data_IF_392881939471
#
_entry.id   IF_392881939471
#
_cell.length_a   1.000
_cell.length_b   1.000
_cell.length_c   1.000
_cell.angle_alpha   90.00
_cell.angle_beta   90.00
_cell.angle_gamma   90.00
#
_symmetry.space_group_name_H-M   'P 1'
#
loop_
_entity.id
_entity.type
_entity.pdbx_description
1 polymer ?
#
# COMPACT_ATOMS: atom_id res chain seq x y z
N UNK A 1 -24.95 -18.56 33.14
CA UNK A 1 -25.46 -18.16 31.78
C UNK A 1 -23.81 -18.36 31.06
N UNK A 2 -23.75 -19.15 30.04
CA UNK A 2 -22.49 -19.93 29.38
C UNK A 2 -22.31 -18.99 28.05
N UNK A 3 -21.63 -18.65 27.89
CA UNK A 3 -21.81 -17.41 26.44
C UNK A 3 -20.55 -18.62 25.57
N UNK A 4 -21.13 -18.76 24.51
CA UNK A 4 -20.33 -20.07 23.46
C UNK A 4 -18.99 -19.58 23.39
N UNK A 5 -17.93 -20.31 22.84
CA UNK A 5 -16.54 -20.28 21.90
C UNK A 5 -16.72 -19.42 20.74
N UNK A 6 -17.83 -19.46 20.13
CA UNK A 6 -17.77 -19.50 18.52
C UNK A 6 -17.76 -17.95 17.73
N UNK A 7 -17.00 -16.66 18.50
CA UNK A 7 -17.23 -15.85 18.27
C UNK A 7 -15.30 -15.71 17.68
N UNK A 8 -14.40 -16.11 17.32
CA UNK A 8 -13.33 -15.86 16.91
C UNK A 8 -13.08 -16.43 15.84
N UNK A 9 -14.06 -17.08 14.65
CA UNK A 9 -14.08 -17.75 13.96
C UNK A 9 -13.96 -16.81 12.43
N UNK A 10 -14.65 -16.37 12.69
CA UNK A 10 -15.14 -15.16 11.56
C UNK A 10 -14.66 -13.59 11.29
N UNK A 11 -13.25 -13.49 11.71
CA UNK A 11 -12.75 -12.01 12.06
C UNK A 11 -11.29 -11.64 11.29
N UNK A 12 -11.43 -12.67 9.73
CA UNK A 12 -10.06 -12.34 8.78
C UNK A 12 -10.45 -12.14 7.79
N UNK A 13 -11.35 -11.86 7.05
CA UNK A 13 -11.77 -11.66 5.69
C UNK A 13 -12.28 -10.35 5.06
N UNK A 14 -12.83 -9.26 6.14
CA UNK A 14 -13.33 -7.71 5.66
C UNK A 14 -12.93 -6.46 6.25
N UNK A 15 -11.55 -6.10 5.77
CA UNK A 15 -10.95 -4.93 6.09
C UNK A 15 -11.19 -4.37 7.26
N UNK A 16 -11.36 -4.71 8.52
CA UNK A 16 -11.93 -4.11 9.70
C UNK A 16 -10.61 -3.15 10.28
N UNK A 17 -10.25 -2.44 9.42
CA UNK A 17 -9.68 -0.98 9.93
C UNK A 17 -10.13 -0.35 11.10
N UNK A 18 -11.54 -0.15 10.93
CA UNK A 18 -12.47 -0.13 12.47
C UNK A 18 -12.39 -0.47 13.78
N UNK A 19 -11.70 -1.58 13.18
CA UNK A 19 -11.47 -2.40 14.44
C UNK A 19 -9.73 -1.85 15.26
N UNK A 20 -9.03 -1.85 14.57
CA UNK A 20 -7.85 -1.23 14.95
C UNK A 20 -7.93 0.47 15.23
N UNK A 21 -8.31 1.12 14.18
CA UNK A 21 -9.16 2.29 14.93
C UNK A 21 -9.76 2.60 16.22
N UNK A 22 -11.12 1.56 17.07
CA UNK A 22 -11.47 1.20 18.14
C UNK A 22 -10.89 0.70 19.06
N UNK A 23 -10.02 -0.76 18.84
CA UNK A 23 -8.60 -0.86 19.71
C UNK A 23 -8.02 0.05 20.26
N UNK A 24 -7.06 0.94 19.18
CA UNK A 24 -6.60 2.16 20.03
C UNK A 24 -7.47 3.43 20.21
N UNK A 25 -8.67 3.64 20.59
CA UNK A 25 -9.51 4.62 21.26
C UNK A 25 -9.64 3.97 22.58
N UNK A 26 -9.63 2.53 22.70
CA UNK A 26 -9.86 1.86 23.71
C UNK A 26 -8.99 2.23 24.38
N UNK A 27 -7.77 2.10 24.77
CA UNK A 27 -6.48 2.55 25.07
C UNK A 27 -5.80 3.60 25.47
N UNK A 28 -5.55 4.60 24.64
CA UNK A 28 -5.75 6.36 24.52
C UNK A 28 -7.00 6.56 25.53
N UNK A 29 -6.75 6.27 26.88
CA UNK A 29 -7.68 7.13 27.45
C UNK A 29 -7.79 9.02 27.32
N UNK A 30 -8.44 9.05 26.47
CA UNK A 30 -9.21 10.70 26.50
C UNK A 30 -7.53 11.75 25.83
N UNK A 31 -7.39 12.05 25.01
CA UNK A 31 -6.66 13.81 24.82
C UNK A 31 -6.85 13.83 23.24
N UNK A 32 -6.57 15.63 22.76
CA UNK A 32 -7.13 15.83 21.29
C UNK A 32 -6.01 15.85 20.42
N UNK A 33 -5.87 16.05 19.28
CA UNK A 33 -5.52 15.81 17.74
C UNK A 33 -3.93 16.75 18.19
N UNK A 34 -3.26 16.42 17.81
CA UNK A 34 -1.74 16.74 17.62
C UNK A 34 -1.17 15.90 16.86
N UNK A 35 -0.55 16.10 15.80
CA UNK A 35 0.17 15.38 14.88
C UNK A 35 -0.63 13.64 14.55
N UNK A 36 -0.82 14.00 13.05
CA UNK A 36 -0.83 12.75 12.46
C UNK A 36 -0.14 11.53 11.93
N UNK A 37 1.19 12.24 12.79
CA UNK A 37 2.46 11.52 12.14
C UNK A 37 3.14 10.50 13.01
N UNK A 38 2.55 10.79 14.76
CA UNK A 38 2.98 9.87 15.47
C UNK A 38 2.15 8.67 15.83
N UNK A 39 1.02 8.98 15.27
CA UNK A 39 -0.81 7.85 14.68
C UNK A 39 0.14 6.82 13.32
N UNK A 40 0.27 7.45 13.09
CA UNK A 40 0.66 6.57 11.39
C UNK A 40 1.88 5.48 11.93
N UNK A 41 3.25 5.94 12.33
CA UNK A 41 4.47 5.19 12.94
C UNK A 41 3.83 4.30 14.10
N UNK A 42 3.05 4.58 14.57
CA UNK A 42 2.78 3.50 15.89
C UNK A 42 1.59 2.29 14.98
N UNK A 43 0.89 2.56 14.25
CA UNK A 43 -0.19 1.54 13.43
C UNK A 43 0.85 0.49 12.52
N UNK A 44 1.23 1.63 11.81
CA UNK A 44 2.48 1.15 11.00
C UNK A 44 3.31 -0.32 11.82
N UNK A 45 4.04 0.04 12.62
CA UNK A 45 5.23 -0.34 13.54
C UNK A 45 4.06 -1.74 14.09
N UNK A 46 3.03 -1.57 14.38
CA UNK A 46 2.16 -3.10 15.33
C UNK A 46 1.98 -3.74 13.71
N UNK A 47 1.64 -3.60 12.43
CA UNK A 47 0.86 -4.13 11.79
C UNK A 47 2.40 -4.70 10.78
N UNK A 48 3.31 -4.10 11.04
CA UNK A 48 4.76 -4.59 10.01
C UNK A 48 5.08 -6.09 11.80
N UNK A 49 4.86 -5.44 13.00
CA UNK A 49 4.93 -6.29 13.74
C UNK A 49 4.26 -8.10 13.30
N UNK A 50 2.74 -7.73 13.02
CA UNK A 50 1.96 -8.70 12.46
C UNK A 50 2.37 -9.30 11.08
N UNK A 51 2.97 -8.82 10.60
CA UNK A 51 3.36 -9.69 9.38
C UNK A 51 2.59 -8.90 7.89
N UNK A 52 1.60 -8.15 8.34
CA UNK A 52 0.06 -7.42 7.90
C UNK A 52 1.00 -6.12 6.64
N UNK A 53 1.89 -5.48 7.19
CA UNK A 53 2.53 -4.33 6.37
C UNK A 53 4.21 -4.96 6.13
N UNK A 54 4.69 -4.66 4.93
CA UNK A 54 6.13 -4.27 4.80
C UNK A 54 6.25 -2.99 5.03
N UNK A 55 7.94 -2.67 5.42
CA UNK A 55 8.69 -1.59 5.25
C UNK A 55 8.92 -1.57 4.01
N UNK A 56 9.09 -0.67 2.93
CA UNK A 56 9.80 -0.40 2.05
C UNK A 56 10.72 0.61 2.37
N UNK A 57 11.76 0.95 2.07
CA UNK A 57 12.86 1.77 2.00
C UNK A 57 12.09 2.99 0.98
N UNK A 58 12.50 4.77 1.58
CA UNK A 58 12.21 5.55 0.49
C UNK A 58 12.59 5.52 -0.81
N UNK A 59 11.15 5.41 -1.73
CA UNK A 59 11.67 5.12 -3.20
C UNK A 59 11.67 3.87 -3.69
N UNK A 60 11.72 3.02 -2.64
CA UNK A 60 11.32 1.56 -3.07
C UNK A 60 10.08 1.29 -4.23
N UNK A 61 10.03 1.20 -5.43
CA UNK A 61 9.23 1.44 -6.19
C UNK A 61 8.16 -0.61 -5.87
N UNK A 62 8.90 -1.11 -5.04
CA UNK A 62 8.25 -2.63 -5.00
C UNK A 62 6.88 -2.01 -4.06
N UNK A 63 7.11 -1.13 -3.09
CA UNK A 63 5.84 -0.56 -2.44
C UNK A 63 4.72 -1.01 -3.53
N UNK A 64 4.68 -0.55 -4.78
CA UNK A 64 3.29 -0.30 -5.46
C UNK A 64 2.95 -1.86 -5.87
N UNK A 65 1.96 -2.07 -5.74
CA UNK A 65 1.08 -3.36 -6.07
C UNK A 65 1.43 -3.29 -7.76
N UNK A 66 1.67 -4.25 -7.79
CA UNK A 66 2.02 -4.78 -9.02
C UNK A 66 3.25 -4.72 -9.84
N UNK A 67 4.10 -3.89 -9.15
CA UNK A 67 5.67 -3.38 -9.25
C UNK A 67 6.61 -4.32 -8.84
N UNK A 68 6.96 -5.91 -9.20
CA UNK A 68 8.19 -6.62 -8.70
C UNK A 68 9.47 -6.23 -8.84
N UNK A 69 10.34 -6.94 -8.24
CA UNK A 69 12.00 -6.33 -8.47
C UNK A 69 12.28 -6.62 -10.35
N UNK A 70 11.95 -7.26 -10.38
CA UNK A 70 11.86 -7.24 -12.58
C UNK A 70 11.87 -5.56 -13.02
N UNK A 71 10.77 -5.75 -12.33
CA UNK A 71 9.83 -4.18 -13.24
C UNK A 71 10.39 -2.91 -12.27
N UNK A 72 10.62 -2.66 -11.24
CA UNK A 72 11.02 -2.11 -10.00
C UNK A 72 12.89 -1.09 -11.17
N UNK A 73 13.50 -3.00 -11.67
CA UNK A 73 14.82 -2.61 -12.00
C UNK A 73 14.94 -2.08 -13.65
N UNK A 74 14.04 -2.00 -14.27
CA UNK A 74 13.68 -1.83 -15.94
C UNK A 74 12.52 -0.32 -15.62
N UNK A 75 12.43 0.12 -14.74
CA UNK A 75 11.52 1.57 -14.23
C UNK A 75 13.12 2.32 -14.00
N UNK A 76 13.80 1.70 -13.09
CA UNK A 76 15.02 2.50 -12.96
C UNK A 76 16.23 2.74 -13.94
N UNK A 77 16.21 1.66 -14.90
CA UNK A 77 16.75 1.77 -15.94
C UNK A 77 16.39 2.64 -17.00
N UNK A 78 14.87 3.28 -16.94
CA UNK A 78 14.79 4.17 -18.18
C UNK A 78 14.33 4.97 -17.19
N UNK A 79 14.64 5.38 -15.71
CA UNK A 79 15.23 6.49 -15.50
C UNK A 79 13.83 6.72 -14.48
N UNK A 80 12.76 5.78 -13.76
CA UNK A 80 11.86 6.04 -13.01
C UNK A 80 12.77 5.78 -11.38
N UNK A 81 13.25 6.44 -11.26
CA UNK A 81 13.85 5.90 -9.81
C UNK A 81 13.12 6.04 -8.76
N UNK A 82 11.98 6.74 -8.42
CA UNK A 82 11.47 7.70 -7.07
C UNK A 82 10.20 7.62 -7.25
N UNK A 83 9.48 7.86 -6.16
CA UNK A 83 7.55 7.21 -6.21
C UNK A 83 7.61 8.58 -6.72
N UNK A 84 7.71 9.79 -6.66
CA UNK A 84 7.85 11.06 -7.58
C UNK A 84 7.76 11.19 -8.97
N UNK A 85 8.90 10.45 -9.44
CA UNK A 85 8.86 10.23 -10.92
C UNK A 85 8.04 9.10 -11.42
N UNK A 86 7.60 8.04 -10.91
CA UNK A 86 6.33 7.67 -11.69
C UNK A 86 5.03 8.03 -11.15
N UNK A 87 5.13 8.99 -10.23
CA UNK A 87 3.82 9.42 -9.99
C UNK A 87 2.84 10.34 -11.15
N UNK A 88 4.31 10.86 -11.91
CA UNK A 88 4.53 11.83 -12.96
C UNK A 88 4.25 11.78 -14.32
N UNK A 89 5.11 9.95 -14.65
CA UNK A 89 5.16 9.48 -15.43
C UNK A 89 3.49 8.65 -16.04
N UNK A 90 3.33 9.26 -17.21
CA UNK A 90 1.83 8.60 -18.15
C UNK A 90 2.22 7.56 -18.18
N UNK A 91 0.87 6.93 -17.88
CA UNK A 91 0.44 5.37 -17.98
C UNK A 91 1.28 4.95 -19.71
N UNK A 92 0.89 5.40 -20.45
CA UNK A 92 1.84 5.28 -21.60
C UNK A 92 2.74 5.00 -21.97
N UNK A 93 3.49 5.82 -21.10
CA UNK A 93 4.82 5.43 -21.42
C UNK A 93 5.68 4.67 -20.19
N UNK A 94 4.93 4.25 -19.34
CA UNK A 94 4.94 3.38 -18.36
C UNK A 94 5.12 1.94 -19.29
N UNK A 95 3.57 1.89 -19.76
CA UNK A 95 3.26 0.57 -20.65
C UNK A 95 4.17 0.59 -22.09
N UNK A 96 5.06 1.71 -22.58
CA UNK A 96 5.82 1.99 -23.74
C UNK A 96 7.27 0.96 -23.45
N UNK A 97 7.00 1.55 -21.86
CA UNK A 97 8.95 0.33 -21.27
C UNK A 97 8.35 -0.93 -21.04
N UNK A 98 7.53 -0.98 -20.57
CA UNK A 98 7.04 -2.45 -20.03
C UNK A 98 6.80 -3.32 -21.54
N UNK A 99 6.22 -2.77 -22.58
CA UNK A 99 6.58 -3.10 -23.92
C UNK A 99 7.62 -3.61 -24.43
N UNK A 100 8.28 -2.34 -24.80
CA UNK A 100 9.35 -2.17 -25.40
C UNK A 100 10.63 -3.92 -24.51
N UNK A 101 10.51 -3.83 -22.94
CA UNK A 101 11.46 -4.95 -22.26
C UNK A 101 11.00 -6.78 -22.86
N UNK A 102 9.85 -6.63 -23.48
CA UNK A 102 9.44 -8.28 -24.32
C UNK A 102 8.26 -8.69 -23.52
N UNK A 103 7.56 -9.61 -23.83
CA UNK A 103 6.40 -10.66 -23.87
C UNK A 103 6.69 -10.76 -22.25
N UNK A 104 7.56 -10.76 -21.60
CA UNK A 104 7.82 -11.27 -20.18
C UNK A 104 6.89 -10.40 -18.52
N UNK A 105 6.59 -9.15 -19.78
CA UNK A 105 6.08 -8.44 -18.73
C UNK A 105 4.73 -8.32 -19.72
N UNK A 106 4.13 -8.29 -20.50
CA UNK A 106 2.95 -8.17 -20.82
C UNK A 106 1.44 -8.63 -19.64
N UNK A 107 1.76 -9.12 -18.80
CA UNK A 107 0.61 -8.93 -17.66
C UNK A 107 0.65 -7.94 -17.05
N UNK A 108 1.67 -7.37 -16.61
CA UNK A 108 1.74 -6.35 -15.96
C UNK A 108 0.73 -4.84 -16.51
N UNK A 109 0.32 -4.65 -15.14
CA UNK A 109 -0.71 -3.44 -15.75
C UNK A 109 -0.51 -2.09 -14.57
N UNK A 110 -0.02 -1.29 -15.75
CA UNK A 110 0.62 0.10 -14.81
C UNK A 110 -0.78 1.30 -14.69
N UNK A 111 -1.59 0.87 -15.04
CA UNK A 111 -3.23 1.67 -14.38
C UNK A 111 -3.03 2.54 -13.51
N UNK A 112 -2.87 1.62 -12.44
CA UNK A 112 -2.61 2.56 -10.86
C UNK A 112 -1.37 2.63 -10.39
N UNK A 113 -0.38 2.50 -10.73
CA UNK A 113 0.80 2.44 -10.40
C UNK A 113 1.12 3.84 -10.42
N UNK A 114 1.11 4.99 -10.98
CA UNK A 114 0.92 6.91 -10.65
C UNK A 114 0.40 6.87 -9.45
N UNK A 115 -0.79 7.08 -9.32
CA UNK A 115 -1.65 6.91 -8.20
C UNK A 115 -1.05 6.51 -6.86
N UNK A 116 -0.60 5.40 -7.13
CA UNK A 116 -0.29 4.36 -5.80
C UNK A 116 1.20 5.63 -5.56
N UNK A 117 2.04 5.65 -6.20
CA UNK A 117 3.18 6.35 -6.14
C UNK A 117 2.91 7.77 -5.74
N UNK A 118 1.89 8.24 -6.02
CA UNK A 118 1.71 9.84 -5.96
C UNK A 118 1.40 9.99 -4.25
N UNK A 119 0.36 8.58 -3.89
CA UNK A 119 0.30 8.60 -2.30
C UNK A 119 1.13 8.42 -1.19
N UNK A 120 2.27 7.35 -1.64
CA UNK A 120 3.63 7.30 -1.57
C UNK A 120 4.84 8.37 -0.92
N UNK A 121 4.83 9.47 -2.32
CA UNK A 121 5.96 10.77 -2.39
C UNK A 121 4.86 11.40 -1.65
N UNK A 122 3.87 11.25 -1.22
CA UNK A 122 2.90 12.24 -0.13
C UNK A 122 3.43 12.39 1.00
N UNK A 123 3.94 10.57 1.67
CA UNK A 123 3.28 10.18 2.76
C UNK A 123 2.02 10.09 3.41
N UNK A 124 0.92 9.82 2.28
CA UNK A 124 -0.32 9.38 2.66
C UNK A 124 -0.63 8.07 2.86
N UNK A 125 0.10 7.10 3.90
CA UNK A 125 -0.04 5.43 3.70
C UNK A 125 -1.16 5.69 4.25
N UNK A 126 -1.92 5.85 5.15
CA UNK A 126 -3.31 5.44 5.23
C UNK A 126 -4.01 5.22 4.39
N UNK A 127 -4.37 6.96 3.33
CA UNK A 127 -4.91 6.80 1.93
C UNK A 127 -4.23 5.66 0.69
N UNK A 128 -3.45 5.55 1.15
CA UNK A 128 -1.80 4.30 0.45
C UNK A 128 -2.80 3.18 0.01
N UNK A 129 -3.04 2.44 1.47
CA UNK A 129 -3.31 0.98 2.17
C UNK A 129 -4.60 1.47 1.50
N UNK A 130 -5.52 2.01 2.04
CA UNK A 130 -6.96 1.92 1.58
C UNK A 130 -7.17 1.68 -0.10
N UNK A 131 -6.38 2.56 -0.77
CA UNK A 131 -6.29 2.46 -2.09
C UNK A 131 -5.92 1.03 -2.49
N UNK A 132 -5.12 0.36 -2.12
CA UNK A 132 -4.30 -0.75 -2.16
C UNK A 132 -5.56 -1.98 -1.77
N UNK A 133 -6.30 -1.97 -1.08
CA UNK A 133 -7.31 -2.64 -0.47
C UNK A 133 -8.55 -2.64 -1.28
N UNK A 134 -8.48 -1.35 -2.22
CA UNK A 134 -9.54 -1.87 -3.12
C UNK A 134 -9.57 -2.12 -4.40
N UNK A 135 -7.77 -2.58 -4.67
CA UNK A 135 -7.59 -3.00 -5.74
C UNK A 135 -7.60 -4.49 -5.77
N UNK A 136 -7.80 -5.31 -7.23
CA UNK A 136 -7.56 -6.47 -7.11
C UNK A 136 -6.11 -7.12 -8.12
N UNK A 137 -5.16 -7.21 -7.40
CA UNK A 137 -4.00 -7.37 -7.88
C UNK A 137 -3.52 -5.98 -8.51
N UNK A 138 -3.45 -5.13 -8.24
CA UNK A 138 -2.92 -3.69 -8.85
C UNK A 138 -4.10 -3.17 -9.94
N UNK A 139 -5.39 -3.83 -10.22
CA UNK A 139 -6.37 -3.26 -10.77
C UNK A 139 -7.67 -2.84 -10.42
N UNK A 140 -8.26 -1.99 -10.90
CA UNK A 140 -9.29 -1.34 -10.08
C UNK A 140 -9.80 -2.81 -9.94
N UNK A 141 -11.02 -2.74 -8.94
CA UNK A 141 -11.54 -4.42 -8.32
C UNK A 141 -13.22 -4.24 -9.35
#
# INVERSE_FOLDING_TARGET
MTRPVGHQAGLAHHGQWDELIMLQKQLAGGKDDSSNTETNSKLESVLIKMGLLKRYDQDDLKAIEGIGPKIELLLHEAGIKTWKALSITAVSDIQAILTAAGDRFQLANPSTWPKQADLAARGEWKAFYEYQDQLNGGKEA
#
